data_IF_720510433803
#
_entry.id   IF_720510433803
#
_cell.length_a   1.000
_cell.length_b   1.000
_cell.length_c   1.000
_cell.angle_alpha   90.00
_cell.angle_beta   90.00
_cell.angle_gamma   90.00
#
_symmetry.space_group_name_H-M   'P 1'
#
loop_
_entity.id
_entity.type
_entity.pdbx_description
1 polymer ?
#
# COMPACT_ATOMS: atom_id res chain seq x y z
N UNK A 1 9.29 11.50 21.23
CA UNK A 1 8.66 11.72 19.77
C UNK A 1 7.62 10.65 19.34
N UNK A 2 6.69 11.16 19.32
CA UNK A 2 5.43 9.78 18.55
C UNK A 2 6.07 9.34 17.28
N UNK A 3 7.07 8.32 17.58
CA UNK A 3 7.56 7.35 16.54
C UNK A 3 6.59 7.81 14.67
N UNK A 4 6.96 8.51 13.56
CA UNK A 4 5.98 8.55 12.70
C UNK A 4 5.56 7.27 11.90
N UNK A 5 4.83 6.86 11.58
CA UNK A 5 4.17 5.98 10.96
C UNK A 5 3.93 5.92 9.44
N UNK A 6 4.75 5.29 8.29
CA UNK A 6 4.57 5.83 7.37
C UNK A 6 3.81 4.80 7.10
N UNK A 7 2.57 4.99 5.76
CA UNK A 7 1.12 4.28 5.60
C UNK A 7 1.93 4.16 3.97
N UNK A 8 1.76 2.66 3.32
CA UNK A 8 1.63 2.68 2.29
C UNK A 8 0.27 1.13 1.69
N UNK A 9 -0.07 1.68 0.55
CA UNK A 9 -1.26 0.97 -0.31
C UNK A 9 0.13 0.12 -2.03
N UNK A 10 0.44 -0.90 -1.57
CA UNK A 10 1.14 -1.23 -3.07
C UNK A 10 0.23 -2.00 -3.91
N UNK A 11 -0.51 -1.59 -4.63
CA UNK A 11 -0.87 -2.30 -6.27
C UNK A 11 -0.18 -3.00 -6.79
N UNK A 12 -0.50 -4.47 -7.10
CA UNK A 12 0.35 -5.33 -8.21
C UNK A 12 -0.78 -5.50 -9.02
N UNK A 13 -0.66 -4.81 -10.37
CA UNK A 13 -1.57 -5.23 -11.32
C UNK A 13 -0.75 -5.62 -12.53
N UNK A 14 -2.13 -5.88 -13.71
CA UNK A 14 -1.68 -6.52 -14.77
C UNK A 14 -2.21 -5.50 -16.32
N UNK A 15 -3.37 -5.15 -15.43
CA UNK A 15 -4.48 -4.68 -16.44
C UNK A 15 -5.23 -3.25 -15.95
N UNK A 16 -6.49 -2.59 -17.04
CA UNK A 16 -6.97 -1.56 -16.39
C UNK A 16 -8.19 -2.15 -15.33
N UNK A 17 -8.28 -0.77 -14.89
CA UNK A 17 -9.83 -1.08 -13.88
C UNK A 17 -10.75 -0.64 -14.72
N UNK A 18 -11.77 -1.81 -14.62
CA UNK A 18 -12.89 -2.17 -15.76
C UNK A 18 -14.12 -2.01 -15.06
N UNK A 19 -14.43 -1.46 -13.78
CA UNK A 19 -15.19 -1.56 -12.62
C UNK A 19 -15.62 -0.71 -11.61
N UNK A 20 -16.67 -0.55 -10.95
CA UNK A 20 -16.67 0.08 -9.50
C UNK A 20 -16.38 2.07 -9.39
N UNK A 21 -16.10 2.33 -8.54
CA UNK A 21 -15.61 3.52 -8.28
C UNK A 21 -13.93 4.02 -9.15
N UNK A 22 -13.76 4.91 -10.20
CA UNK A 22 -12.61 5.21 -10.10
C UNK A 22 -11.28 4.72 -9.70
N UNK A 23 -10.48 4.20 -10.02
CA UNK A 23 -9.21 3.65 -9.11
C UNK A 23 -8.04 5.04 -8.50
N UNK A 24 -8.44 6.11 -9.37
CA UNK A 24 -7.69 7.63 -9.05
C UNK A 24 -8.21 8.59 -8.31
N UNK A 25 -9.70 8.27 -7.96
CA UNK A 25 -10.21 9.36 -7.22
C UNK A 25 -10.07 8.35 -6.01
N UNK A 26 -10.07 6.90 -5.41
CA UNK A 26 -9.71 5.77 -4.51
C UNK A 26 -8.51 6.02 -4.24
N UNK A 27 -7.27 6.55 -5.09
CA UNK A 27 -6.29 6.72 -4.49
C UNK A 27 -6.00 8.20 -4.23
N UNK A 28 -6.33 9.26 -4.08
CA UNK A 28 -7.15 10.48 -3.91
C UNK A 28 -7.37 10.63 -2.72
N UNK A 29 -8.27 9.97 -2.07
CA UNK A 29 -8.89 9.86 -0.86
C UNK A 29 -7.87 9.23 -0.12
N UNK A 30 -7.33 7.74 -0.55
CA UNK A 30 -5.64 7.32 0.42
C UNK A 30 -4.76 8.57 0.65
N UNK A 31 -4.18 9.27 -0.12
CA UNK A 31 -3.63 10.28 0.14
C UNK A 31 -3.88 10.98 1.34
N UNK A 32 -4.82 11.15 0.91
CA UNK A 32 -5.87 12.77 1.88
C UNK A 32 -5.76 11.90 3.29
N UNK A 33 -6.00 10.67 3.42
CA UNK A 33 -5.39 9.84 4.54
C UNK A 33 -4.32 9.79 4.84
N UNK A 34 -2.92 10.53 4.67
CA UNK A 34 -2.01 10.06 4.27
C UNK A 34 -1.22 8.51 4.44
N UNK A 35 -1.60 7.87 3.45
CA UNK A 35 -1.70 6.68 2.76
C UNK A 35 -0.90 6.71 1.32
N UNK A 36 0.27 6.42 0.76
CA UNK A 36 0.54 6.94 -0.25
C UNK A 36 0.35 5.37 -0.86
N UNK A 37 -0.63 5.77 -2.31
CA UNK A 37 -0.39 4.64 -2.92
C UNK A 37 0.73 4.72 -4.41
N UNK A 38 1.26 3.64 -4.34
CA UNK A 38 2.14 3.15 -5.14
C UNK A 38 1.52 2.06 -5.83
N UNK A 39 2.27 2.20 -8.02
CA UNK A 39 1.18 1.29 -8.49
C UNK A 39 2.81 0.14 -9.07
N UNK A 40 2.56 -1.47 -9.61
CA UNK A 40 3.32 -1.60 -10.04
C UNK A 40 2.64 -2.74 -11.10
N UNK A 41 2.72 -2.27 -12.18
CA UNK A 41 2.52 -3.00 -13.69
C UNK A 41 3.28 -4.10 -13.85
N UNK A 42 2.68 -5.08 -14.46
CA UNK A 42 3.28 -6.72 -14.54
C UNK A 42 2.97 -6.91 -15.81
N UNK A 43 4.03 -6.97 -16.59
CA UNK A 43 3.81 -7.56 -18.28
C UNK A 43 4.85 -8.80 -18.60
N UNK A 44 4.12 -9.50 -19.22
CA UNK A 44 4.40 -10.74 -19.39
C UNK A 44 5.74 -11.03 -21.04
N UNK A 45 4.68 -10.76 -22.26
CA UNK A 45 5.41 -10.61 -23.29
C UNK A 45 4.48 -9.42 -24.01
N UNK A 46 5.27 -8.59 -24.44
CA UNK A 46 4.31 -7.55 -24.96
C UNK A 46 4.53 -6.23 -24.74
N UNK A 47 3.88 -5.20 -25.39
CA UNK A 47 3.47 -3.62 -24.19
C UNK A 47 2.12 -3.90 -23.36
N UNK A 48 2.86 -3.44 -22.10
CA UNK A 48 1.13 -2.52 -21.75
C UNK A 48 0.64 -1.86 -22.68
N UNK A 49 -0.85 -1.49 -23.49
CA UNK A 49 -0.68 -0.80 -24.22
C UNK A 49 -1.02 0.41 -23.29
N UNK A 50 -0.62 1.50 -23.64
CA UNK A 50 -0.42 3.11 -24.20
C UNK A 50 -1.71 3.62 -22.64
N UNK A 51 -3.10 2.75 -22.96
CA UNK A 51 -4.27 3.19 -21.35
C UNK A 51 -4.00 2.31 -20.63
N UNK A 52 -3.19 1.53 -20.41
CA UNK A 52 -3.04 0.81 -18.80
C UNK A 52 -1.37 1.36 -18.51
N UNK A 53 -0.74 1.79 -19.22
CA UNK A 53 0.34 2.68 -18.45
C UNK A 53 -0.04 4.24 -18.23
N UNK A 54 -0.82 4.56 -18.63
CA UNK A 54 -1.61 5.77 -18.26
C UNK A 54 -2.43 5.62 -16.96
N UNK A 55 -2.70 4.49 -16.80
CA UNK A 55 -3.98 4.21 -15.78
C UNK A 55 -3.26 4.15 -14.47
N UNK A 56 -1.96 3.52 -14.76
CA UNK A 56 -1.03 3.00 -13.83
C UNK A 56 0.04 4.36 -13.05
N UNK A 57 0.08 5.11 -14.06
CA UNK A 57 0.35 6.34 -13.55
C UNK A 57 -0.17 7.17 -12.93
N UNK A 58 -1.70 7.39 -13.39
CA UNK A 58 -2.38 8.18 -12.86
C UNK A 58 -3.16 8.16 -11.53
N UNK A 59 -3.55 6.75 -11.42
CA UNK A 59 -3.46 6.20 -9.70
C UNK A 59 -2.44 6.58 -8.96
N UNK A 60 -0.95 6.13 -9.12
CA UNK A 60 0.14 6.60 -8.40
C UNK A 60 0.50 8.08 -8.28
N UNK A 61 0.13 9.04 -9.18
CA UNK A 61 0.28 10.01 -8.85
C UNK A 61 -0.91 10.79 -7.78
N UNK A 62 -1.80 10.14 -8.09
CA UNK A 62 -3.08 10.76 -7.32
C UNK A 62 -2.87 10.37 -5.88
N UNK A 63 -2.28 8.61 -6.10
CA UNK A 63 -2.48 8.82 -4.29
C UNK A 63 -0.68 9.20 -4.02
N UNK A 64 0.03 9.70 -4.41
CA UNK A 64 1.09 10.63 -3.74
C UNK A 64 1.96 9.98 -4.23
N UNK A 65 2.21 8.41 -4.76
CA UNK A 65 3.43 7.62 -4.73
C UNK A 65 4.02 7.26 -6.18
N UNK A 66 4.33 6.51 -6.30
CA UNK A 66 5.26 5.94 -7.59
C UNK A 66 4.47 4.90 -8.22
N UNK A 67 5.26 4.22 -9.61
CA UNK A 67 4.79 3.91 -10.48
C UNK A 67 5.98 2.94 -11.21
N UNK A 68 5.86 2.07 -11.59
CA UNK A 68 6.97 1.03 -12.39
C UNK A 68 5.93 -0.10 -12.91
N UNK A 69 6.60 -0.25 -14.38
CA UNK A 69 6.18 -1.29 -15.36
C UNK A 69 7.51 -2.31 -15.21
N UNK A 70 6.72 -3.41 -15.00
CA UNK A 70 8.38 -4.42 -14.81
C UNK A 70 7.64 -5.90 -15.35
N UNK A 71 8.45 -6.91 -16.07
CA UNK A 71 8.68 -8.19 -16.21
C UNK A 71 8.52 -8.85 -14.68
N UNK A 72 7.87 -9.89 -14.21
CA UNK A 72 7.75 -11.03 -13.76
C UNK A 72 8.87 -11.08 -12.69
N UNK A 73 9.89 -11.52 -13.49
CA UNK A 73 11.40 -11.70 -12.83
C UNK A 73 12.28 -10.18 -12.53
N UNK A 74 11.87 -9.08 -12.45
CA UNK A 74 12.01 -8.03 -11.84
C UNK A 74 11.40 -7.89 -10.59
N UNK A 75 10.29 -8.46 -10.61
CA UNK A 75 8.77 -7.26 -9.74
C UNK A 75 9.60 -7.28 -8.27
N UNK A 76 10.10 -8.51 -7.65
CA UNK A 76 10.91 -8.40 -6.31
C UNK A 76 12.05 -7.44 -6.08
N UNK A 77 12.36 -6.87 -7.18
CA UNK A 77 13.37 -6.18 -6.58
C UNK A 77 12.43 -4.51 -6.58
N UNK A 78 11.73 -4.40 -7.91
CA UNK A 78 10.86 -3.06 -7.71
C UNK A 78 9.80 -3.01 -6.83
N UNK A 79 9.16 -3.96 -6.06
CA UNK A 79 8.37 -3.66 -5.10
C UNK A 79 9.49 -3.37 -3.83
N UNK A 80 10.81 -3.69 -3.91
CA UNK A 80 11.81 -3.43 -2.24
C UNK A 80 11.77 -1.87 -2.80
N UNK A 81 12.59 -1.14 -4.09
CA UNK A 81 13.06 -0.15 -4.14
C UNK A 81 11.88 0.47 -4.68
N UNK A 82 10.78 0.56 -5.03
CA UNK A 82 9.97 1.39 -5.18
C UNK A 82 9.14 1.80 -3.57
N UNK A 83 8.64 0.91 -2.82
CA UNK A 83 8.51 0.93 -1.33
C UNK A 83 9.34 1.71 -0.98
N UNK A 84 10.95 1.81 -0.57
CA UNK A 84 11.50 2.84 -0.38
C UNK A 84 11.78 4.13 -0.92
N UNK A 85 11.67 4.23 -2.07
CA UNK A 85 11.77 5.55 -3.03
C UNK A 85 10.50 6.69 -2.75
N UNK A 86 9.35 5.56 -2.08
CA UNK A 86 8.25 5.90 -1.83
C UNK A 86 8.28 6.60 0.04
N UNK A 87 9.33 5.83 0.64
CA UNK A 87 9.19 6.51 1.90
C UNK A 87 9.93 7.67 1.88
N UNK A 88 11.23 7.53 1.61
CA UNK A 88 12.14 8.57 1.31
C UNK A 88 11.54 9.83 0.53
N UNK A 89 11.01 9.70 -0.52
CA UNK A 89 9.85 10.49 -1.04
C UNK A 89 8.59 11.63 -0.03
N UNK A 90 7.89 10.27 0.66
CA UNK A 90 6.73 11.39 2.02
C UNK A 90 7.64 11.87 2.96
N UNK A 91 8.61 11.40 3.44
CA UNK A 91 9.45 11.71 4.42
C UNK A 91 10.39 13.04 4.39
N UNK A 92 10.59 13.41 2.94
CA UNK A 92 11.18 14.51 2.53
C UNK A 92 10.30 15.58 2.14
N UNK A 93 9.07 15.07 1.72
CA UNK A 93 7.48 16.22 1.81
C UNK A 93 7.36 16.74 3.12
N UNK A 94 7.14 15.92 4.24
CA UNK A 94 7.37 16.48 5.17
C UNK A 94 8.26 17.09 6.19
N UNK A 95 9.46 17.04 5.96
CA UNK A 95 10.55 17.56 6.22
C UNK A 95 10.37 19.45 5.47
N UNK A 96 10.21 19.11 4.44
CA UNK A 96 10.31 20.25 3.31
C UNK A 96 8.99 21.20 4.05
N UNK A 97 8.08 20.42 4.28
CA UNK A 97 6.84 21.30 4.77
C UNK A 97 7.47 21.85 5.92
N UNK A 98 7.73 21.48 6.76
CA UNK A 98 8.43 22.35 7.97
C UNK A 98 9.24 23.01 7.82
N UNK A 99 10.14 22.62 7.25
CA UNK A 99 11.34 23.97 7.03
C UNK A 99 10.32 25.19 6.46
N UNK A 100 9.73 25.04 5.32
CA UNK A 100 8.65 25.98 4.92
C UNK A 100 8.34 26.92 5.82
N UNK A 101 7.41 26.65 6.99
CA UNK A 101 6.95 26.89 8.23
C UNK A 101 7.89 27.74 8.83
N UNK A 102 9.16 27.09 8.81
CA UNK A 102 10.31 27.64 10.01
C UNK A 102 10.52 29.00 9.53
N UNK A 103 10.86 29.13 7.82
CA UNK A 103 12.05 29.71 6.88
C UNK A 103 11.42 30.32 5.77
N UNK A 104 10.01 30.17 5.53
CA UNK A 104 9.39 30.93 4.46
C UNK A 104 9.96 29.79 2.93
N UNK A 105 9.08 30.87 1.84
CA UNK A 105 8.79 30.46 0.64
C UNK A 105 10.80 29.91 0.11
N UNK A 106 11.51 30.40 0.24
CA UNK A 106 12.98 30.20 -0.04
C UNK A 106 13.54 28.98 1.26
N UNK A 107 13.26 28.15 2.10
CA UNK A 107 13.30 27.48 2.88
C UNK A 107 14.74 26.14 1.92
N UNK A 108 13.95 25.88 0.89
CA UNK A 108 14.98 24.36 0.50
C UNK A 108 16.12 24.90 -0.54
N UNK A 109 15.70 26.32 -1.39
CA UNK A 109 16.58 26.64 -2.44
C UNK A 109 17.94 27.81 -1.83
N UNK A 110 16.85 28.22 -0.79
CA UNK A 110 18.55 29.20 0.14
C UNK A 110 19.06 28.24 1.02
N UNK A 111 19.42 26.96 0.71
CA UNK A 111 20.17 26.00 2.06
C UNK A 111 21.71 26.21 0.99
N UNK A 112 22.14 26.08 2.25
CA UNK A 112 23.30 25.87 1.45
C UNK A 112 24.00 24.19 1.20
N UNK A 113 25.04 24.19 0.59
CA UNK A 113 25.13 22.75 0.20
C UNK A 113 25.58 21.99 1.16
N UNK A 114 26.00 22.33 2.16
CA UNK A 114 25.77 21.21 3.27
C UNK A 114 24.92 21.13 4.40
N UNK A 115 24.16 21.86 4.50
CA UNK A 115 22.58 21.92 4.64
C UNK A 115 22.04 20.45 4.22
N UNK A 116 22.26 21.08 3.12
CA UNK A 116 21.23 20.03 1.50
C UNK A 116 21.59 18.49 2.53
N UNK A 117 23.10 18.65 2.53
CA UNK A 117 23.48 17.10 2.39
C UNK A 117 23.01 16.34 3.84
N UNK A 118 23.02 17.25 4.88
CA UNK A 118 22.38 17.15 6.41
C UNK A 118 21.15 16.88 6.30
N UNK A 119 20.43 17.63 5.49
CA UNK A 119 18.84 17.44 5.93
C UNK A 119 18.49 16.16 4.90
N UNK A 120 19.11 15.65 4.07
CA UNK A 120 19.13 14.36 3.32
C UNK A 120 19.76 12.70 3.91
N UNK A 121 20.58 13.18 4.91
CA UNK A 121 21.28 12.35 5.58
C UNK A 121 19.75 11.65 6.85
N UNK A 122 19.41 12.54 7.11
CA UNK A 122 18.02 12.90 8.17
C UNK A 122 17.29 12.12 7.61
N UNK A 123 17.08 12.31 6.30
CA UNK A 123 15.92 11.93 5.63
C UNK A 123 15.72 10.28 5.80
N UNK A 124 17.05 9.76 5.34
CA UNK A 124 17.85 8.86 4.92
C UNK A 124 17.68 7.59 6.57
N UNK A 125 17.96 8.57 7.52
CA UNK A 125 17.77 7.78 8.97
C UNK A 125 16.91 7.54 9.30
N UNK A 126 15.43 8.60 9.02
CA UNK A 126 13.97 8.65 9.29
C UNK A 126 13.50 7.90 8.47
N UNK A 127 14.16 7.52 7.26
CA UNK A 127 13.56 6.33 6.57
C UNK A 127 13.80 4.93 6.92
N UNK A 128 14.88 4.68 7.77
CA UNK A 128 15.46 3.60 8.07
C UNK A 128 14.09 3.33 9.19
N UNK A 129 14.50 4.36 10.21
CA UNK A 129 13.88 4.26 11.84
C UNK A 129 12.25 4.30 11.89
N UNK A 130 11.49 4.79 11.25
CA UNK A 130 10.34 5.04 11.02
C UNK A 130 9.05 3.72 10.82
N UNK A 131 8.32 3.70 11.61
CA UNK A 131 7.60 2.28 11.35
C UNK A 131 7.09 2.51 9.92
N UNK A 132 6.60 1.39 9.72
CA UNK A 132 6.15 0.75 8.00
C UNK A 132 4.93 0.18 8.02
N UNK A 133 3.71 0.36 7.89
CA UNK A 133 2.37 -0.50 7.32
C UNK A 133 2.71 -0.52 5.91
N UNK A 134 2.43 -1.84 5.33
CA UNK A 134 2.19 -1.68 4.00
C UNK A 134 1.08 -2.61 3.93
N UNK A 135 0.17 -2.25 2.72
CA UNK A 135 -1.00 -3.11 2.23
C UNK A 135 -0.67 -3.51 0.69
N UNK A 136 -0.57 -4.70 0.54
CA UNK A 136 -0.41 -5.29 -0.89
C UNK A 136 -1.35 -5.59 -1.85
N UNK A 137 -2.16 -5.30 -2.71
CA UNK A 137 -2.96 -5.77 -3.37
C UNK A 137 -2.77 -5.95 -4.51
N UNK A 138 -2.71 -7.25 -4.86
CA UNK A 138 -2.31 -8.38 -5.68
C UNK A 138 -4.29 -8.18 -6.64
N UNK A 139 -3.53 -8.07 -7.82
CA UNK A 139 -4.39 -8.58 -8.98
C UNK A 139 -4.22 -10.12 -9.04
N UNK A 140 -6.04 -10.89 -9.08
CA UNK A 140 -5.96 -11.97 -9.76
C UNK A 140 -7.06 -12.44 -10.51
N UNK A 141 -7.33 -11.10 -11.15
CA UNK A 141 -7.72 -11.73 -12.18
C UNK A 141 -6.57 -12.76 -13.56
N UNK A 142 -7.44 -13.24 -14.73
CA UNK A 142 -7.03 -14.42 -15.44
C UNK A 142 -5.80 -14.46 -15.87
N UNK A 143 -4.91 -13.10 -16.46
CA UNK A 143 -3.70 -12.68 -17.16
C UNK A 143 -2.99 -12.99 -16.02
N UNK A 144 -3.14 -12.80 -14.80
CA UNK A 144 -2.12 -12.82 -13.77
C UNK A 144 -1.96 -14.36 -13.05
N UNK A 145 -2.62 -15.11 -13.53
CA UNK A 145 -2.55 -16.88 -13.38
C UNK A 145 -0.96 -17.43 -13.69
N UNK A 146 -0.46 -16.94 -14.56
CA UNK A 146 1.08 -16.88 -14.71
C UNK A 146 1.96 -16.37 -14.03
N UNK A 147 1.64 -15.46 -14.00
CA UNK A 147 2.55 -14.48 -12.63
C UNK A 147 2.55 -14.07 -11.38
N UNK A 148 1.90 -15.24 -10.72
CA UNK A 148 1.40 -15.41 -9.20
C UNK A 148 2.72 -15.90 -9.08
N UNK A 149 3.60 -17.04 -9.62
CA UNK A 149 4.45 -17.41 -8.80
C UNK A 149 5.83 -16.17 -8.34
N UNK A 150 5.63 -15.40 -9.44
CA UNK A 150 6.80 -14.25 -9.66
C UNK A 150 6.16 -13.25 -8.25
N UNK A 151 4.78 -13.04 -8.15
CA UNK A 151 4.23 -12.35 -7.22
C UNK A 151 4.63 -12.85 -5.36
N UNK A 152 4.03 -13.99 -5.74
CA UNK A 152 4.35 -15.08 -4.25
C UNK A 152 5.54 -15.07 -3.85
N UNK A 153 6.77 -14.58 -4.77
CA UNK A 153 7.99 -14.79 -4.43
C UNK A 153 8.63 -13.37 -4.14
N UNK A 154 7.67 -12.34 -4.63
CA UNK A 154 7.85 -10.95 -4.45
C UNK A 154 7.86 -10.45 -3.18
N UNK A 155 6.45 -10.73 -2.48
CA UNK A 155 6.13 -10.84 -1.67
C UNK A 155 6.89 -11.63 -0.45
N UNK A 156 7.13 -12.82 -0.57
CA UNK A 156 7.84 -13.10 0.24
C UNK A 156 9.82 -12.74 0.70
N UNK A 157 10.10 -12.29 -0.70
CA UNK A 157 11.52 -11.69 -0.94
C UNK A 157 11.34 -10.06 0.28
N UNK A 158 10.14 -9.12 -0.29
CA UNK A 158 10.01 -8.05 0.20
C UNK A 158 9.38 -8.26 1.89
N UNK A 159 9.34 -9.25 2.42
CA UNK A 159 8.74 -9.30 3.64
C UNK A 159 10.06 -9.71 4.80
N UNK A 160 10.87 -10.31 3.83
CA UNK A 160 12.39 -10.24 4.44
C UNK A 160 12.84 -9.13 4.41
N UNK A 161 12.78 -8.20 3.64
CA UNK A 161 13.44 -6.76 3.18
C UNK A 161 12.83 -5.99 4.47
N UNK A 162 11.16 -5.92 4.48
CA UNK A 162 11.57 -5.07 5.69
C UNK A 162 11.50 -5.57 6.90
N UNK A 163 11.69 -6.73 7.29
CA UNK A 163 12.12 -7.11 8.44
C UNK A 163 13.84 -6.90 8.55
N UNK A 164 14.67 -6.51 7.80
CA UNK A 164 15.62 -6.09 7.77
C UNK A 164 16.25 -4.89 8.20
N UNK A 165 14.82 -3.53 8.24
CA UNK A 165 14.85 -2.22 8.58
C UNK A 165 15.05 -2.25 9.57
N UNK A 166 15.43 -1.28 10.74
CA UNK A 166 15.92 -0.97 11.62
C UNK A 166 14.16 -0.28 12.56
N UNK A 167 13.43 0.50 11.64
CA UNK A 167 12.20 0.67 12.09
C UNK A 167 11.23 -0.49 11.78
N UNK A 168 10.27 -0.71 12.93
CA UNK A 168 9.37 -1.95 12.86
C UNK A 168 8.25 -1.67 11.63
N UNK A 169 8.34 -2.73 10.81
CA UNK A 169 7.66 -3.19 9.89
C UNK A 169 6.45 -4.42 9.79
N UNK A 170 5.24 -4.40 9.58
CA UNK A 170 4.47 -5.13 9.29
C UNK A 170 3.68 -4.52 7.50
N UNK A 171 2.92 -5.59 6.89
CA UNK A 171 2.58 -5.69 6.10
C UNK A 171 1.35 -6.78 6.19
N UNK A 172 0.22 -6.48 5.12
CA UNK A 172 -0.94 -7.54 4.79
C UNK A 172 -1.07 -7.20 3.73
N UNK A 173 -1.26 -8.74 2.84
CA UNK A 173 -1.50 -9.33 1.28
C UNK A 173 -3.26 -9.42 1.23
N UNK A 174 -3.43 -8.61 0.04
CA UNK A 174 -4.84 -8.71 -0.10
C UNK A 174 -4.91 -9.24 -2.07
N UNK A 175 -5.65 -9.77 -2.02
CA UNK A 175 -6.33 -10.34 -3.36
C UNK A 175 -7.48 -9.40 -4.12
N UNK A 176 -7.71 -9.00 -5.28
CA UNK A 176 -8.96 -8.40 -5.86
C UNK A 176 -9.28 -8.96 -6.96
N UNK A 177 -10.08 -9.46 -7.43
CA UNK A 177 -11.38 -9.18 -6.91
C UNK A 177 -11.58 -10.40 -5.77
N UNK A 178 -12.08 -9.80 -4.90
CA UNK A 178 -12.82 -10.91 -3.82
C UNK A 178 -13.62 -11.94 -4.07
N UNK A 179 -13.81 -13.23 -3.00
CA UNK A 179 -14.90 -14.00 -3.66
C UNK A 179 -16.74 -13.73 -3.35
N UNK A 180 -16.56 -12.55 -2.29
CA UNK A 180 -18.01 -12.14 -1.54
C UNK A 180 -17.81 -10.63 -1.53
N UNK A 181 -16.22 -10.13 -1.31
CA UNK A 181 -16.45 -8.56 -1.48
C UNK A 181 -15.22 -8.29 -2.47
N UNK A 182 -15.37 -6.95 -2.41
CA UNK A 182 -14.34 -6.68 -3.60
C UNK A 182 -12.49 -6.91 -3.33
N UNK A 183 -12.27 -7.48 -2.38
CA UNK A 183 -11.11 -7.55 -1.51
C UNK A 183 -11.36 -8.65 -0.60
N UNK A 184 -10.35 -9.82 -1.08
CA UNK A 184 -10.12 -10.84 -0.16
C UNK A 184 -8.73 -10.14 0.64
N UNK A 185 -8.18 -10.59 2.41
CA UNK A 185 -7.01 -10.57 2.94
C UNK A 185 -7.00 -11.71 2.67
N UNK A 186 -5.66 -12.26 2.24
CA UNK A 186 -4.70 -13.35 2.21
C UNK A 186 -4.69 -13.78 3.02
N UNK A 187 -3.33 -12.50 3.81
CA UNK A 187 -2.17 -12.17 4.68
C UNK A 187 -2.61 -11.30 5.80
N UNK A 188 -3.24 -11.41 6.74
CA UNK A 188 -3.80 -10.79 7.76
C UNK A 188 -1.88 -9.89 8.27
N UNK A 189 -2.32 -8.32 8.83
CA UNK A 189 -1.14 -8.05 9.19
C UNK A 189 -0.32 -8.40 10.30
N UNK A 190 0.80 -8.76 9.41
CA UNK A 190 2.32 -9.42 10.24
C UNK A 190 3.90 -9.07 9.71
N UNK A 191 4.45 -9.10 10.33
CA UNK A 191 5.92 -8.79 10.65
C UNK A 191 6.65 -10.03 9.95
N UNK A 192 5.84 -11.02 9.98
CA UNK A 192 7.15 -12.52 9.22
C UNK A 192 5.72 -13.32 8.56
N UNK A 193 6.50 -12.64 7.11
CA UNK A 193 5.47 -14.11 6.48
C UNK A 193 6.03 -15.11 6.33
N UNK A 194 6.10 -16.09 7.15
CA UNK A 194 6.24 -17.32 6.73
C UNK A 194 5.38 -18.68 5.72
N UNK A 195 4.36 -17.61 5.21
CA UNK A 195 3.71 -18.60 4.40
C UNK A 195 2.84 -17.97 2.77
N UNK A 196 3.53 -17.55 2.38
CA UNK A 196 3.38 -16.65 0.99
C UNK A 196 2.58 -17.88 0.02
N UNK A 197 3.17 -18.92 0.42
CA UNK A 197 2.37 -20.13 -0.86
C UNK A 197 0.73 -20.03 -0.23
N UNK A 198 0.19 -19.83 0.40
CA UNK A 198 -1.15 -19.67 0.86
C UNK A 198 -2.02 -18.69 -0.36
N UNK A 199 -1.10 -17.49 -0.71
CA UNK A 199 -1.91 -16.63 -1.80
C UNK A 199 -2.57 -17.17 -3.11
N UNK A 200 -2.02 -18.75 -3.64
CA UNK A 200 -2.89 -19.29 -4.53
C UNK A 200 -3.88 -20.27 -4.36
N UNK A 201 -4.25 -20.12 -3.07
CA UNK A 201 -5.43 -21.45 -2.94
C UNK A 201 -6.74 -19.98 -2.62
N UNK A 202 -7.32 -20.39 -3.80
CA UNK A 202 -8.61 -20.18 -4.06
C UNK A 202 -9.21 -18.95 -4.84
N UNK A 203 -8.14 -18.27 -5.89
CA UNK A 203 -8.18 -17.45 -6.96
C UNK A 203 -9.69 -17.92 -7.47
N UNK A 204 -10.91 -17.34 -7.41
CA UNK A 204 -11.67 -17.32 -8.57
C UNK A 204 -11.53 -16.32 -9.72
N UNK A 205 -11.30 -16.81 -10.39
CA UNK A 205 -11.29 -16.02 -11.62
C UNK A 205 -12.77 -15.61 -12.27
N UNK A 206 -12.22 -14.12 -12.40
CA UNK A 206 -13.53 -13.23 -12.69
C UNK A 206 -13.01 -12.06 -13.71
N UNK A 207 -13.67 -12.29 -14.62
CA UNK A 207 -13.35 -10.95 -15.90
C UNK A 207 -13.23 -9.72 -15.23
N UNK A 208 -13.75 -9.12 -13.90
CA UNK A 208 -13.49 -7.55 -13.71
C UNK A 208 -12.42 -7.68 -12.55
N UNK A 209 -12.22 -6.45 -12.79
CA UNK A 209 -11.19 -6.01 -11.91
C UNK A 209 -11.36 -4.63 -11.24
N UNK A 210 -11.49 -4.93 -9.85
CA UNK A 210 -12.50 -3.49 -9.36
C UNK A 210 -11.03 -2.91 -8.43
N UNK A 211 -9.93 -2.25 -9.13
CA UNK A 211 -9.06 -1.72 -8.39
C UNK A 211 -9.43 -0.59 -7.89
N UNK A 212 -10.42 0.32 -8.24
CA UNK A 212 -11.15 1.80 -7.09
C UNK A 212 -11.79 0.96 -6.01
N UNK A 213 -12.36 0.18 -5.49
CA UNK A 213 -13.09 -0.35 -4.65
C UNK A 213 -11.79 -1.07 -3.99
N UNK A 214 -11.01 -2.00 -4.63
CA UNK A 214 -9.92 -2.77 -3.69
C UNK A 214 -9.13 -1.91 -2.80
N UNK A 215 -8.82 -0.76 -3.50
CA UNK A 215 -7.68 1.08 -2.76
C UNK A 215 -8.63 1.05 -2.04
N UNK A 216 -10.11 1.62 -2.04
CA UNK A 216 -11.29 2.02 -1.04
C UNK A 216 -10.69 0.60 0.35
N UNK A 217 -11.02 -0.15 0.04
CA UNK A 217 -11.45 -1.71 0.98
C UNK A 217 -10.20 -1.25 2.06
N UNK A 218 -8.97 -1.21 1.23
CA UNK A 218 -7.71 -1.16 1.75
C UNK A 218 -7.06 -0.08 2.85
N UNK A 219 -7.90 1.13 2.61
CA UNK A 219 -8.18 2.46 3.33
C UNK A 219 -8.21 1.88 4.63
N UNK A 220 -9.63 0.83 4.73
CA UNK A 220 -10.01 0.67 6.37
C UNK A 220 -9.08 -0.60 6.57
N UNK A 221 -7.78 -0.52 6.17
CA UNK A 221 -7.37 -2.04 6.92
C UNK A 221 -6.17 -1.56 8.17
N UNK A 222 -5.82 0.22 7.29
CA UNK A 222 -5.11 0.70 8.77
C UNK A 222 -5.68 1.34 10.08
N UNK A 223 -5.40 1.34 10.66
CA UNK A 223 -5.60 1.52 12.15
C UNK A 223 -6.26 2.99 12.15
N UNK A 224 -6.97 3.57 12.89
CA UNK A 224 -7.30 4.74 12.70
C UNK A 224 -7.19 6.05 11.42
N UNK A 225 -7.86 5.01 10.33
CA UNK A 225 -8.86 6.00 9.64
C UNK A 225 -9.98 6.14 9.52
N UNK A 226 -10.32 7.31 9.40
CA UNK A 226 -11.68 7.70 9.12
C UNK A 226 -12.21 7.75 7.90
N UNK A 227 -12.86 6.41 7.83
CA UNK A 227 -13.65 6.33 6.07
C UNK A 227 -14.56 7.59 6.43
N UNK A 228 -14.93 7.92 4.99
CA UNK A 228 -16.34 8.61 5.22
C UNK A 228 -17.73 7.94 5.20
N UNK A 229 -18.82 8.46 6.23
CA UNK A 229 -19.80 8.26 6.63
C UNK A 229 -20.60 6.97 5.19
N UNK A 230 -21.12 7.01 4.33
CA UNK A 230 -21.22 6.49 3.53
C UNK A 230 -20.35 5.08 3.01
N UNK A 231 -19.04 5.25 3.35
CA UNK A 231 -18.30 4.05 3.24
C UNK A 231 -18.13 3.58 4.49
N UNK A 232 -18.37 3.72 5.64
CA UNK A 232 -18.18 3.09 6.53
C UNK A 232 -19.45 2.16 6.79
N UNK A 233 -20.60 2.15 6.27
CA UNK A 233 -21.61 1.46 6.53
C UNK A 233 -21.33 0.29 5.67
N UNK A 234 -20.56 0.67 4.74
CA UNK A 234 -20.39 -0.84 3.53
C UNK A 234 -19.26 -1.22 3.71
N UNK A 235 -18.58 -1.22 4.47
CA UNK A 235 -16.59 -1.59 4.57
C UNK A 235 -16.36 -1.88 6.05
N UNK A 236 -17.23 -1.30 7.04
CA UNK A 236 -16.85 -1.03 8.98
C UNK A 236 -17.06 -2.38 9.43
N UNK A 237 -16.61 -3.10 9.10
CA UNK A 237 -16.69 -3.94 10.39
C UNK A 237 -15.68 -5.15 10.62
N UNK A 238 -15.43 -5.43 11.92
CA UNK A 238 -14.93 -5.80 12.66
C UNK A 238 -13.37 -4.73 12.66
N UNK A 239 -13.57 -3.99 14.04
CA UNK A 239 -12.39 -4.11 14.92
C UNK A 239 -13.20 -4.27 16.94
N UNK A 240 -12.67 -5.26 17.29
CA UNK A 240 -12.82 -4.79 19.10
C UNK A 240 -14.32 -5.12 19.95
N UNK A 241 -14.55 -6.09 19.47
CA UNK A 241 -14.98 -7.08 21.31
C UNK A 241 -14.07 -8.25 21.12
N UNK A 242 -13.30 -7.91 21.64
CA UNK A 242 -12.41 -8.62 22.69
C UNK A 242 -11.87 -8.08 24.03
N UNK A 243 -12.63 -7.54 25.14
CA UNK A 243 -11.88 -7.03 25.60
C UNK A 243 -12.38 -6.59 27.16
N UNK A 244 -12.99 -7.72 28.05
CA UNK A 244 -13.47 -7.13 29.66
C UNK A 244 -15.13 -6.55 29.86
N UNK A 245 -15.57 -8.23 30.07
CA UNK A 245 -16.26 -8.62 31.20
C UNK A 245 -16.83 -9.81 31.34
N UNK A 246 -16.99 -10.63 31.99
CA UNK A 246 -17.72 -11.59 32.25
C UNK A 246 -18.40 -11.22 33.44
N UNK A 247 -19.70 -10.98 33.16
CA UNK A 247 -20.80 -10.76 34.12
C UNK A 247 -21.88 -11.27 33.47
N UNK A 248 -21.71 -13.08 34.12
CA UNK A 248 -22.86 -13.97 34.48
C UNK A 248 -23.46 -13.29 35.08
N UNK A 249 -24.95 -13.12 35.14
CA UNK A 249 -26.00 -12.50 35.88
C UNK A 249 -27.47 -12.50 35.72
N UNK A 250 -27.70 -13.96 35.87
CA UNK A 250 -29.22 -14.03 36.27
C UNK A 250 -30.26 -13.62 34.93
N UNK A 251 -30.67 -14.98 34.55
CA UNK A 251 -32.17 -15.06 34.48
C UNK A 251 -32.64 -15.95 34.92
N UNK A 252 -33.85 -15.09 36.10
CA UNK A 252 -34.63 -15.96 37.04
C UNK A 252 -35.78 -15.89 35.91
N UNK A 253 -36.67 -16.91 35.69
CA UNK A 253 -38.57 -17.35 34.85
C UNK A 253 -38.20 -17.86 33.42
#
# INVERSE_FOLDING_TARGET
>A
MKEATLRQILVVTDGCSNSGISPVAAATLAREQGITVNVIGVIEKGDMGEQGEKEIREIAEAGGGLFDIVYPQQLAQTVQMLTRKAMTRTIHQVVSKELKEILGDSAMEGLVPEKRVQVAGMVDELGERSRLDVVMLVDSSGSMKPKLAAVQQAIHDFSISLRSRSGQSRMAVCSFPGKQNHLDVRIPWTEEVDQAHQLTSGLTMSGITPTGPAIIEAIALFEHVKLPTGLRDRYGHNELEDGDQGSLRDHVF
#
